data_IF_733361729410
#
_entry.id   IF_733361729410
#
_cell.length_a   1.000
_cell.length_b   1.000
_cell.length_c   1.000
_cell.angle_alpha   90.00
_cell.angle_beta   90.00
_cell.angle_gamma   90.00
#
_symmetry.space_group_name_H-M   'P 1'
#
loop_
_entity.id
_entity.type
_entity.pdbx_description
1 polymer ?
#
# COMPACT_ATOMS: atom_id res chain seq x y z
N UNK A 1 35.04 -69.69 56.15
CA UNK A 1 35.60 -68.21 55.78
C UNK A 1 36.73 -68.58 54.39
N UNK A 2 36.34 -67.71 53.30
CA UNK A 2 35.51 -66.81 52.86
C UNK A 2 35.40 -67.12 51.51
N UNK A 3 33.55 -67.47 50.43
CA UNK A 3 33.36 -67.93 49.77
C UNK A 3 32.83 -66.76 49.20
N UNK A 4 32.70 -65.63 49.63
CA UNK A 4 31.88 -64.74 49.52
C UNK A 4 32.23 -63.48 48.67
N UNK A 5 33.20 -63.61 48.13
CA UNK A 5 33.93 -62.65 47.49
C UNK A 5 34.04 -62.64 46.07
N UNK A 6 34.05 -63.89 45.40
CA UNK A 6 33.48 -63.78 43.69
C UNK A 6 32.16 -63.84 43.63
N UNK A 7 31.26 -63.82 44.40
CA UNK A 7 29.44 -63.39 43.80
C UNK A 7 29.57 -61.96 44.40
N UNK A 8 30.41 -60.96 45.18
CA UNK A 8 30.65 -59.54 44.76
C UNK A 8 30.77 -59.15 43.86
N UNK A 9 31.82 -59.56 43.25
CA UNK A 9 32.51 -59.10 42.00
C UNK A 9 31.79 -59.49 40.54
N UNK A 10 31.04 -60.67 40.78
CA UNK A 10 30.19 -60.42 39.71
C UNK A 10 28.95 -60.19 39.62
N UNK A 11 28.22 -59.81 40.98
CA UNK A 11 27.34 -59.13 41.09
C UNK A 11 27.43 -57.67 40.50
N UNK A 12 28.99 -57.14 40.86
CA UNK A 12 29.00 -55.66 40.66
C UNK A 12 29.40 -55.55 39.00
N UNK A 13 29.42 -56.44 38.46
CA UNK A 13 30.31 -56.54 36.74
C UNK A 13 29.05 -56.68 36.35
N UNK A 14 27.90 -57.29 36.63
CA UNK A 14 26.80 -57.70 36.12
C UNK A 14 25.59 -56.25 35.95
N UNK A 15 25.76 -55.58 37.19
CA UNK A 15 25.06 -54.29 37.55
C UNK A 15 25.86 -52.99 36.58
N UNK A 16 26.78 -53.18 36.16
CA UNK A 16 27.59 -52.33 35.61
C UNK A 16 27.69 -52.75 34.24
N UNK A 17 27.56 -53.46 33.55
CA UNK A 17 26.99 -53.65 32.32
C UNK A 17 25.27 -53.36 31.93
N UNK A 18 24.45 -53.87 32.97
CA UNK A 18 22.99 -53.16 32.96
C UNK A 18 22.79 -51.47 32.75
N UNK A 19 23.86 -50.77 33.56
CA UNK A 19 24.16 -49.52 33.43
C UNK A 19 24.83 -49.01 32.07
N UNK A 20 25.62 -49.75 31.17
CA UNK A 20 26.29 -49.42 30.16
C UNK A 20 25.02 -49.65 28.99
N UNK A 21 24.50 -50.48 29.38
CA UNK A 21 23.49 -50.68 28.00
C UNK A 21 21.95 -49.65 28.44
N UNK A 22 21.69 -49.30 29.15
CA UNK A 22 20.51 -47.74 28.90
C UNK A 22 21.18 -46.98 28.41
N UNK A 23 21.98 -46.58 28.23
CA UNK A 23 22.81 -45.37 27.39
C UNK A 23 22.25 -45.23 25.82
N UNK A 24 21.53 -46.11 25.44
CA UNK A 24 21.19 -45.94 24.24
C UNK A 24 19.86 -44.53 23.92
N UNK A 25 20.56 -43.40 23.93
CA UNK A 25 20.45 -41.88 23.04
C UNK A 25 18.25 -41.61 22.74
N UNK A 26 18.01 -41.39 23.51
CA UNK A 26 16.76 -40.71 23.29
C UNK A 26 17.09 -39.13 22.31
N UNK A 27 17.89 -39.85 21.71
CA UNK A 27 17.96 -38.64 20.64
C UNK A 27 17.75 -39.02 19.09
N UNK A 28 16.55 -40.13 19.10
CA UNK A 28 16.46 -40.39 17.49
C UNK A 28 14.78 -40.36 17.32
N UNK A 29 13.99 -39.59 18.23
CA UNK A 29 12.51 -39.42 17.68
C UNK A 29 12.77 -38.44 16.60
N UNK A 30 13.59 -37.72 16.49
CA UNK A 30 12.94 -36.25 15.86
C UNK A 30 14.57 -36.12 14.42
N UNK A 31 14.84 -37.50 14.29
CA UNK A 31 15.38 -36.85 12.84
C UNK A 31 14.34 -37.93 11.98
N UNK A 32 13.43 -36.90 11.32
CA UNK A 32 12.57 -37.45 10.21
C UNK A 32 13.91 -37.22 9.02
N UNK A 33 14.26 -38.12 8.75
CA UNK A 33 15.28 -38.70 6.93
C UNK A 33 13.99 -37.76 6.53
N UNK A 34 13.93 -36.93 5.95
CA UNK A 34 13.01 -36.68 5.02
C UNK A 34 12.59 -37.53 4.09
N UNK A 35 11.84 -38.64 4.35
CA UNK A 35 11.52 -39.65 3.25
C UNK A 35 10.89 -38.81 2.18
N UNK A 36 10.82 -39.51 1.12
CA UNK A 36 10.20 -39.28 -0.49
C UNK A 36 8.93 -38.79 0.20
N UNK A 37 8.44 -37.56 0.02
CA UNK A 37 7.29 -37.51 0.08
C UNK A 37 6.37 -37.82 -1.07
N UNK A 38 5.82 -38.41 -1.55
CA UNK A 38 4.77 -37.69 -2.83
C UNK A 38 4.30 -37.00 -3.43
N UNK A 39 4.96 -35.94 -4.28
CA UNK A 39 4.62 -34.56 -4.78
C UNK A 39 2.92 -34.91 -4.42
N UNK A 40 3.18 -32.89 -4.17
CA UNK A 40 1.26 -32.86 -3.85
C UNK A 40 0.83 -32.10 -5.21
N UNK A 41 0.52 -32.64 -5.98
CA UNK A 41 -0.04 -31.93 -7.02
C UNK A 41 -1.10 -29.90 -6.58
N UNK A 42 -0.17 -29.22 -7.06
CA UNK A 42 -0.71 -27.93 -6.63
C UNK A 42 -1.11 -26.82 -8.34
N UNK A 43 -2.46 -25.85 -8.36
CA UNK A 43 -2.40 -24.97 -9.35
C UNK A 43 -1.35 -24.09 -9.46
N UNK A 44 -0.85 -23.85 -10.59
CA UNK A 44 -0.05 -22.89 -10.90
C UNK A 44 -0.56 -21.78 -11.71
N UNK A 45 -0.66 -20.16 -11.17
CA UNK A 45 -0.67 -19.79 -12.46
C UNK A 45 0.67 -18.77 -12.49
N UNK A 46 1.53 -18.55 -13.99
CA UNK A 46 2.64 -17.82 -13.84
C UNK A 46 1.63 -16.49 -13.75
N UNK A 47 2.28 -15.30 -13.67
CA UNK A 47 2.64 -14.01 -13.14
C UNK A 47 3.35 -13.75 -14.49
N UNK A 48 2.31 -12.36 -14.89
CA UNK A 48 2.97 -11.51 -16.61
C UNK A 48 2.88 -10.76 -15.81
N UNK A 49 3.98 -9.65 -15.97
CA UNK A 49 3.94 -8.03 -15.37
C UNK A 49 3.43 -7.10 -16.17
N UNK A 50 2.20 -6.48 -16.22
CA UNK A 50 1.22 -5.61 -17.13
C UNK A 50 1.47 -4.22 -16.25
N UNK A 51 1.32 -3.46 -17.01
CA UNK A 51 1.15 -1.94 -16.24
C UNK A 51 -0.54 -1.42 -16.24
N UNK A 52 -0.73 -1.75 -15.70
CA UNK A 52 -2.40 -1.59 -15.65
C UNK A 52 -2.82 0.29 -15.55
N UNK A 53 -3.62 0.93 -16.46
CA UNK A 53 -4.03 1.82 -16.88
C UNK A 53 -4.44 2.65 -15.86
N UNK A 54 -3.61 3.65 -15.02
CA UNK A 54 -4.24 3.85 -13.54
C UNK A 54 -5.24 5.56 -14.19
N UNK A 55 -6.18 5.17 -14.33
CA UNK A 55 -7.26 6.13 -14.46
C UNK A 55 -7.59 7.00 -13.36
N UNK A 56 -7.81 8.18 -13.07
CA UNK A 56 -7.94 9.48 -11.96
C UNK A 56 -8.90 10.16 -12.19
N UNK A 57 -10.52 9.80 -11.64
CA UNK A 57 -11.27 11.25 -11.91
C UNK A 57 -11.45 12.19 -11.43
N UNK A 58 -11.54 13.58 -11.57
CA UNK A 58 -11.36 14.88 -11.06
C UNK A 58 -11.97 15.33 -11.50
N UNK A 59 -13.54 16.08 -10.77
CA UNK A 59 -14.35 16.90 -10.60
C UNK A 59 -13.80 18.49 -10.78
N UNK A 60 -13.47 19.29 -11.76
CA UNK A 60 -13.23 20.30 -12.03
C UNK A 60 -13.96 22.02 -12.60
N UNK A 61 -13.58 22.81 -12.79
CA UNK A 61 -14.60 23.87 -13.90
C UNK A 61 -13.75 24.27 -13.98
N UNK A 62 -13.59 25.04 -15.64
CA UNK A 62 -13.16 25.50 -16.48
C UNK A 62 -13.20 26.70 -16.20
N UNK A 63 -11.98 27.36 -16.16
CA UNK A 63 -12.53 28.91 -15.61
C UNK A 63 -11.37 29.88 -16.57
N UNK A 64 -11.60 31.26 -16.75
CA UNK A 64 -11.35 32.59 -18.36
C UNK A 64 -9.93 32.53 -17.50
N UNK A 65 -8.20 32.25 -18.28
CA UNK A 65 -7.13 33.04 -18.07
C UNK A 65 -6.82 34.05 -17.59
N UNK A 66 -8.25 34.93 -18.23
CA UNK A 66 -8.16 36.30 -17.78
C UNK A 66 -9.82 36.76 -18.17
N UNK A 67 -9.90 37.09 -16.57
CA UNK A 67 -11.12 37.76 -16.55
C UNK A 67 -11.34 39.42 -16.12
N UNK A 68 -11.67 40.20 -16.22
CA UNK A 68 -12.22 41.64 -15.44
C UNK A 68 -13.35 41.78 -15.24
N UNK A 69 -14.22 42.43 -14.33
CA UNK A 69 -15.45 43.18 -14.18
C UNK A 69 -15.35 44.37 -13.88
N UNK A 70 -16.26 45.05 -15.01
CA UNK A 70 -16.06 46.58 -15.25
C UNK A 70 -17.29 46.74 -14.29
N UNK A 71 -16.68 48.43 -13.66
CA UNK A 71 -17.33 49.12 -12.28
C UNK A 71 -17.29 50.68 -13.10
N UNK A 72 -18.52 51.00 -12.70
CA UNK A 72 -18.43 52.55 -12.72
C UNK A 72 -17.64 53.30 -11.74
N UNK A 73 -16.96 54.04 -12.10
CA UNK A 73 -15.94 54.91 -11.26
C UNK A 73 -16.95 55.83 -10.42
N UNK A 74 -18.09 56.69 -11.17
CA UNK A 74 -19.15 57.35 -10.43
C UNK A 74 -20.62 57.02 -10.44
N UNK A 75 -21.61 57.44 -9.93
CA UNK A 75 -22.84 57.20 -9.75
C UNK A 75 -23.00 58.34 -11.10
N UNK A 76 -24.40 57.74 -11.66
CA UNK A 76 -25.25 58.52 -12.47
C UNK A 76 -26.23 57.56 -12.83
N UNK A 77 -26.90 57.72 -14.21
CA UNK A 77 -27.89 57.01 -14.90
C UNK A 77 -27.43 56.13 -16.09
N UNK A 78 -27.34 55.02 -16.53
CA UNK A 78 -27.41 54.50 -17.99
C UNK A 78 -28.11 55.51 -18.93
N UNK A 79 -27.25 55.99 -19.86
CA UNK A 79 -27.90 56.82 -21.33
C UNK A 79 -27.60 55.85 -22.05
N UNK A 80 -26.96 55.19 -22.09
CA UNK A 80 -27.04 54.25 -23.41
C UNK A 80 -26.13 52.99 -22.96
N UNK A 81 -26.00 51.84 -23.74
CA UNK A 81 -25.26 50.62 -23.88
C UNK A 81 -25.21 50.15 -24.70
N UNK A 82 -24.30 50.57 -26.28
CA UNK A 82 -23.45 49.79 -26.83
C UNK A 82 -23.09 48.92 -27.34
N UNK A 83 -23.19 47.79 -26.15
CA UNK A 83 -22.78 46.33 -26.34
C UNK A 83 -23.83 45.66 -25.67
N UNK A 84 -23.56 44.13 -26.22
CA UNK A 84 -24.32 43.44 -25.86
C UNK A 84 -23.64 41.80 -25.44
N UNK A 85 -24.46 41.08 -24.54
CA UNK A 85 -23.73 39.78 -24.16
C UNK A 85 -23.11 39.47 -25.49
N UNK A 86 -21.97 38.70 -25.35
CA UNK A 86 -21.18 37.75 -26.51
C UNK A 86 -20.25 38.63 -27.17
N UNK A 87 -20.29 40.26 -27.21
CA UNK A 87 -19.79 41.44 -28.48
C UNK A 87 -18.50 41.18 -27.63
N UNK A 88 -18.02 41.18 -28.78
CA UNK A 88 -16.46 41.54 -29.02
C UNK A 88 -16.15 42.30 -28.95
N UNK A 89 -15.03 42.89 -28.11
CA UNK A 89 -14.57 44.33 -27.22
C UNK A 89 -13.01 44.62 -27.36
N UNK A 90 -12.45 45.82 -27.75
CA UNK A 90 -11.17 45.88 -27.52
C UNK A 90 -10.78 46.94 -26.92
N UNK A 91 -9.51 47.01 -26.05
CA UNK A 91 -8.81 48.22 -25.46
C UNK A 91 -9.41 48.91 -25.64
N UNK A 92 -10.42 49.96 -24.80
CA UNK A 92 -10.67 51.41 -25.22
C UNK A 92 -11.84 51.20 -25.82
N UNK A 93 -12.42 50.62 -25.71
CA UNK A 93 -14.10 50.51 -26.17
C UNK A 93 -14.99 51.11 -25.38
N UNK A 94 -15.89 51.81 -25.78
CA UNK A 94 -16.95 52.33 -24.85
C UNK A 94 -17.76 51.51 -24.83
N UNK A 95 -18.29 51.05 -23.74
CA UNK A 95 -18.98 50.02 -22.79
C UNK A 95 -20.04 50.66 -22.46
N UNK A 96 -20.76 51.52 -22.04
CA UNK A 96 -21.53 51.97 -20.97
C UNK A 96 -21.40 53.91 -21.38
N UNK A 97 -22.52 54.50 -21.49
CA UNK A 97 -22.61 55.74 -21.21
C UNK A 97 -23.28 56.22 -19.89
N UNK A 98 -22.71 56.69 -18.94
CA UNK A 98 -23.69 57.24 -18.00
C UNK A 98 -23.84 58.67 -17.65
N UNK A 99 -24.70 59.17 -16.93
CA UNK A 99 -25.03 60.71 -16.94
C UNK A 99 -25.05 60.79 -15.35
N UNK A 100 -23.65 61.71 -15.63
CA UNK A 100 -23.79 61.78 -13.52
C UNK A 100 -24.17 63.33 -13.18
N UNK A 101 -24.88 63.58 -12.86
CA UNK A 101 -26.07 64.99 -13.00
C UNK A 101 -25.09 65.96 -11.78
N UNK A 102 -23.63 65.03 -10.99
CA UNK A 102 -23.07 66.23 -10.12
C UNK A 102 -21.85 66.40 -10.59
N UNK A 103 -21.35 66.32 -11.68
CA UNK A 103 -20.34 67.48 -11.70
C UNK A 103 -20.44 68.07 -13.14
#
# INVERSE_FOLDING_TARGET
MSTAWPHYFVASVSTLLLMLTSCESEQNAHRQTAGELEPLEVEVLTAEEIIPPRQVEIMASVEAAQSASIAAKISGNITELPVNLGSKVSSGDILVIISADEI
#
